data_IF_259151484015
#
_entry.id   IF_259151484015
#
_cell.length_a   1.000
_cell.length_b   1.000
_cell.length_c   1.000
_cell.angle_alpha   90.00
_cell.angle_beta   90.00
_cell.angle_gamma   90.00
#
_symmetry.space_group_name_H-M   'P 1'
#
loop_
_entity.id
_entity.type
_entity.pdbx_description
1 polymer ?
#
# COMPACT_ATOMS: atom_id res chain seq x y z
N UNK A 1 4.76 -6.18 -28.81
CA UNK A 1 4.77 -6.82 -27.51
C UNK A 1 5.05 -6.34 -26.19
N UNK A 2 4.21 -5.51 -26.13
CA UNK A 2 4.53 -4.39 -24.62
C UNK A 2 4.63 -5.66 -23.47
N UNK A 3 6.46 -5.20 -22.81
CA UNK A 3 6.70 -6.03 -21.79
C UNK A 3 6.24 -4.82 -20.64
N UNK A 4 5.07 -6.00 -19.99
CA UNK A 4 4.36 -6.10 -18.95
C UNK A 4 5.03 -5.75 -17.44
N UNK A 5 6.07 -6.34 -17.91
CA UNK A 5 7.18 -6.57 -16.56
C UNK A 5 7.32 -5.96 -15.40
N UNK A 6 6.67 -6.27 -14.04
CA UNK A 6 7.26 -5.36 -13.14
C UNK A 6 8.59 -5.15 -12.94
N UNK A 7 9.35 -4.08 -12.57
CA UNK A 7 10.87 -3.84 -11.96
C UNK A 7 10.49 -3.89 -10.33
N UNK A 8 10.68 -4.83 -9.69
CA UNK A 8 10.99 -5.42 -8.29
C UNK A 8 12.10 -5.03 -7.37
N UNK A 9 12.05 -4.24 -6.44
CA UNK A 9 13.51 -3.80 -5.54
C UNK A 9 13.35 -4.83 -4.02
N UNK A 10 13.96 -5.36 -3.71
CA UNK A 10 14.41 -6.51 -2.41
C UNK A 10 15.14 -5.73 -1.26
N UNK A 11 15.01 -5.03 -0.33
CA UNK A 11 16.27 -5.14 0.55
C UNK A 11 15.81 -6.07 1.44
N UNK A 12 17.25 -6.28 1.52
CA UNK A 12 17.61 -7.79 2.98
C UNK A 12 17.64 -6.22 4.69
N UNK A 13 17.38 -6.06 5.01
CA UNK A 13 17.15 -5.25 6.28
C UNK A 13 17.45 -6.03 7.38
N UNK A 14 18.53 -5.54 8.48
CA UNK A 14 19.07 -6.20 9.69
C UNK A 14 18.05 -6.23 10.93
N UNK A 15 16.58 -6.42 10.85
CA UNK A 15 15.81 -6.54 11.09
C UNK A 15 15.26 -8.07 12.33
N UNK A 16 15.30 -8.13 13.56
CA UNK A 16 14.64 -9.45 14.21
C UNK A 16 12.95 -9.16 14.09
N UNK A 17 12.94 -9.73 13.02
CA UNK A 17 11.00 -10.30 13.10
C UNK A 17 9.78 -10.79 13.76
N UNK A 18 10.97 -11.41 14.92
CA UNK A 18 10.18 -11.93 16.58
C UNK A 18 9.55 -10.39 17.23
N UNK A 19 10.35 -9.77 17.01
CA UNK A 19 9.70 -8.38 18.12
C UNK A 19 8.55 -7.62 16.55
N UNK A 20 8.03 -6.93 17.79
CA UNK A 20 6.61 -6.77 16.85
C UNK A 20 7.11 -5.64 16.62
N UNK A 21 8.38 -4.78 17.46
CA UNK A 21 8.85 -3.24 17.33
C UNK A 21 9.63 -3.11 15.92
N UNK A 22 9.91 -3.75 15.92
CA UNK A 22 11.08 -4.08 14.91
C UNK A 22 10.53 -4.29 13.50
N UNK A 23 9.15 -4.75 12.79
CA UNK A 23 8.20 -4.85 11.88
C UNK A 23 8.05 -3.69 10.78
N UNK A 24 8.43 -3.44 10.25
CA UNK A 24 8.13 -2.19 9.41
C UNK A 24 6.97 -2.64 8.32
N UNK A 25 6.12 -1.72 8.51
CA UNK A 25 4.82 -1.52 7.99
C UNK A 25 3.98 -0.08 7.53
N UNK A 26 4.39 0.02 6.38
CA UNK A 26 3.77 1.39 6.05
C UNK A 26 3.21 1.39 4.76
N UNK A 27 3.27 2.65 3.76
CA UNK A 27 3.30 3.38 2.92
C UNK A 27 4.09 3.93 2.41
N UNK A 28 4.51 3.78 0.99
CA UNK A 28 5.18 5.55 0.33
C UNK A 28 5.00 6.14 -0.93
N UNK A 29 4.15 7.50 -1.30
CA UNK A 29 4.27 7.67 -2.44
C UNK A 29 5.79 7.90 -3.47
N UNK A 30 5.37 7.13 -4.45
CA UNK A 30 6.74 6.73 -5.32
C UNK A 30 6.18 8.39 -6.35
N UNK A 31 7.92 8.91 -6.50
CA UNK A 31 7.32 10.57 -7.09
C UNK A 31 6.82 10.10 -8.95
N UNK A 32 7.36 8.74 -9.40
CA UNK A 32 7.03 9.09 -10.36
C UNK A 32 5.68 7.12 -10.58
N UNK A 33 5.14 7.58 -9.73
CA UNK A 33 4.30 6.01 -9.79
C UNK A 33 4.91 4.42 -9.95
N UNK A 34 4.04 3.56 -10.06
CA UNK A 34 4.44 1.96 -10.44
C UNK A 34 4.05 1.65 -11.91
N UNK A 35 3.68 2.64 -12.32
CA UNK A 35 3.17 2.14 -13.81
C UNK A 35 2.00 1.89 -13.89
N UNK A 36 1.63 1.15 -12.91
CA UNK A 36 -0.21 0.56 -12.95
C UNK A 36 -1.37 1.26 -12.18
N UNK A 37 -2.04 1.31 -13.10
CA UNK A 37 -3.25 1.77 -12.77
C UNK A 37 -4.20 1.48 -11.83
N UNK A 38 -4.07 1.65 -10.39
CA UNK A 38 -4.96 0.52 -9.25
C UNK A 38 -6.43 1.16 -9.38
N UNK A 39 -7.30 0.03 -9.16
CA UNK A 39 -8.66 0.09 -9.26
C UNK A 39 -9.15 0.28 -7.40
N UNK A 40 -9.12 1.50 -7.36
CA UNK A 40 -9.71 1.65 -6.00
C UNK A 40 -10.97 1.64 -5.12
N UNK A 41 -11.51 0.99 -4.50
CA UNK A 41 -12.25 0.54 -3.76
C UNK A 41 -12.64 1.56 -2.42
N UNK A 42 -13.95 2.68 -2.43
CA UNK A 42 -13.65 3.29 -1.06
C UNK A 42 -15.19 2.80 -0.55
N UNK A 43 -15.02 2.76 1.08
CA UNK A 43 -16.23 2.09 1.97
C UNK A 43 -16.45 3.68 3.04
N UNK A 44 -17.06 4.58 2.34
CA UNK A 44 -17.66 5.77 3.06
C UNK A 44 -19.41 5.99 2.70
N UNK A 45 -19.73 6.33 3.84
CA UNK A 45 -21.29 6.88 3.72
C UNK A 45 -21.34 8.03 3.69
N UNK A 46 -22.57 9.07 3.03
CA UNK A 46 -23.08 10.32 2.99
C UNK A 46 -21.95 11.23 2.10
N UNK A 47 -21.79 12.09 2.77
CA UNK A 47 -20.95 13.35 2.21
C UNK A 47 -19.43 12.49 1.54
N UNK A 48 -19.10 12.06 2.78
CA UNK A 48 -17.56 11.14 2.23
C UNK A 48 -17.48 10.27 0.88
N UNK A 49 -18.72 9.51 0.57
CA UNK A 49 -19.00 8.97 -0.65
C UNK A 49 -19.01 9.41 -1.87
N UNK A 50 -19.61 10.77 -1.82
CA UNK A 50 -19.48 12.24 -3.00
C UNK A 50 -18.02 12.63 -3.04
N UNK A 51 -17.56 13.04 -2.11
CA UNK A 51 -15.74 13.05 -1.96
C UNK A 51 -15.13 12.20 -2.72
N UNK A 52 -15.03 10.88 -2.50
CA UNK A 52 -14.27 9.92 -2.87
C UNK A 52 -14.65 9.82 -4.68
N UNK A 53 -16.18 9.58 -5.12
CA UNK A 53 -16.39 10.15 -6.28
C UNK A 53 -15.85 10.65 -7.53
N UNK A 54 -16.33 11.77 -6.64
CA UNK A 54 -15.13 13.48 -7.00
C UNK A 54 -13.76 13.25 -7.17
N UNK A 55 -12.71 12.63 -6.64
CA UNK A 55 -11.71 12.38 -6.58
C UNK A 55 -11.42 10.71 -7.40
N UNK A 56 -12.35 10.38 -8.45
CA UNK A 56 -11.70 9.84 -9.00
C UNK A 56 -12.08 8.07 -8.32
N UNK A 57 -12.15 7.69 -7.60
CA UNK A 57 -12.50 6.03 -6.76
C UNK A 57 -13.41 5.39 -7.95
N UNK A 58 -13.05 4.23 -7.99
CA UNK A 58 -13.71 3.14 -9.13
C UNK A 58 -15.01 2.55 -8.71
N UNK A 59 -14.86 2.13 -7.39
CA UNK A 59 -16.06 2.00 -6.50
C UNK A 59 -16.30 2.71 -4.98
N UNK A 60 -17.48 3.02 -5.26
CA UNK A 60 -17.74 3.53 -3.96
C UNK A 60 -19.19 3.29 -3.31
N UNK A 61 -19.48 2.66 -2.27
CA UNK A 61 -20.66 2.77 -1.42
C UNK A 61 -20.57 2.24 -0.15
N UNK A 62 -21.46 1.50 0.72
CA UNK A 62 -21.56 1.65 2.04
C UNK A 62 -21.45 0.39 2.18
N UNK A 63 -22.88 -0.64 2.62
CA UNK A 63 -22.87 -1.78 3.35
C UNK A 63 -23.27 -2.90 2.08
N UNK A 64 -23.48 -2.47 1.10
CA UNK A 64 -23.85 -2.92 -0.28
C UNK A 64 -22.77 -3.64 -0.63
N UNK A 65 -21.46 -2.84 -1.17
CA UNK A 65 -20.11 -3.34 -1.00
C UNK A 65 -19.65 -4.69 -0.34
N UNK A 66 -19.51 -4.30 1.19
CA UNK A 66 -19.77 -5.00 2.04
C UNK A 66 -20.26 -6.47 2.17
N UNK A 67 -21.34 -6.79 1.82
CA UNK A 67 -22.02 -7.47 1.39
C UNK A 67 -21.81 -8.74 0.17
N UNK A 68 -21.06 -7.70 -1.62
CA UNK A 68 -20.57 -7.96 -2.34
C UNK A 68 -19.02 -8.55 -2.36
N UNK A 69 -18.25 -8.20 -1.13
CA UNK A 69 -17.14 -8.41 -0.60
C UNK A 69 -17.36 -10.36 0.10
N UNK A 70 -18.44 -9.69 1.36
CA UNK A 70 -18.65 -11.06 1.96
C UNK A 70 -18.77 -12.15 0.75
N UNK A 71 -19.35 -12.23 -0.50
CA UNK A 71 -19.97 -12.80 -1.37
C UNK A 71 -18.67 -13.12 -2.42
N UNK A 72 -17.42 -12.61 -2.30
CA UNK A 72 -15.89 -12.98 -2.60
C UNK A 72 -15.87 -11.83 -4.03
N UNK A 73 -16.32 -11.16 -4.23
CA UNK A 73 -16.03 -10.15 -5.17
C UNK A 73 -15.16 -9.21 -4.34
N UNK A 74 -13.77 -9.09 -5.05
CA UNK A 74 -12.13 -8.17 -4.99
C UNK A 74 -11.82 -8.15 -5.84
N UNK A 75 -12.70 -7.15 -7.13
CA UNK A 75 -12.03 -6.87 -8.26
C UNK A 75 -11.32 -5.29 -7.78
N UNK A 76 -10.85 -5.28 -6.80
CA UNK A 76 -10.30 -3.71 -7.01
C UNK A 76 -8.89 -4.02 -6.18
N UNK A 77 -8.02 -3.49 -6.24
CA UNK A 77 -6.55 -3.57 -5.45
C UNK A 77 -6.04 -3.13 -4.10
N UNK A 78 -6.98 -1.90 -3.77
CA UNK A 78 -6.80 -1.18 -3.21
C UNK A 78 -8.31 -0.78 -2.52
N UNK A 79 -8.15 -1.08 -0.86
CA UNK A 79 -9.39 -0.40 -0.34
C UNK A 79 -9.10 0.56 0.62
N UNK A 80 -9.98 1.79 0.89
CA UNK A 80 -9.89 2.84 1.54
C UNK A 80 -11.00 2.87 2.38
N UNK A 81 -11.10 3.11 3.92
CA UNK A 81 -12.07 3.29 4.39
C UNK A 81 -12.21 4.55 5.97
N UNK A 82 -13.37 4.90 5.64
CA UNK A 82 -13.68 5.49 6.85
C UNK A 82 -13.71 5.18 8.32
N UNK A 83 -13.01 5.49 9.38
CA UNK A 83 -12.87 4.72 10.93
C UNK A 83 -14.22 4.47 11.36
N UNK A 84 -15.38 4.89 10.85
CA UNK A 84 -16.72 4.55 11.36
C UNK A 84 -17.12 3.26 10.65
N UNK A 85 -16.38 2.59 9.69
CA UNK A 85 -17.04 1.73 8.40
C UNK A 85 -16.10 0.49 9.27
N UNK A 86 -14.57 0.75 9.98
CA UNK A 86 -14.12 -0.33 10.34
C UNK A 86 -14.94 -1.36 11.21
N UNK A 87 -15.75 -1.05 11.67
CA UNK A 87 -16.26 -2.24 12.85
C UNK A 87 -16.30 -3.57 11.55
N UNK A 88 -17.56 -2.53 10.71
CA UNK A 88 -18.30 -3.81 9.78
C UNK A 88 -17.05 -4.45 9.02
N UNK A 89 -16.06 -3.69 8.55
CA UNK A 89 -15.01 -4.41 7.69
C UNK A 89 -14.20 -5.58 8.33
N UNK A 90 -14.23 -5.40 10.02
CA UNK A 90 -13.58 -6.15 10.80
C UNK A 90 -14.10 -7.64 10.44
N UNK A 91 -15.76 -7.88 10.36
CA UNK A 91 -16.13 -9.16 10.28
C UNK A 91 -15.63 -9.92 8.89
N UNK A 92 -15.19 -9.02 7.69
CA UNK A 92 -14.82 -9.58 6.69
C UNK A 92 -12.98 -9.56 6.44
N UNK A 93 -12.70 -9.84 8.26
CA UNK A 93 -10.60 -9.46 7.99
C UNK A 93 -10.50 -10.74 7.76
N UNK A 94 -11.33 -12.34 7.72
CA UNK A 94 -10.71 -13.41 7.56
C UNK A 94 -10.62 -13.54 5.81
N UNK A 95 -11.50 -12.48 4.57
CA UNK A 95 -11.49 -12.57 3.25
C UNK A 95 -10.40 -11.44 3.62
N UNK A 96 -10.64 -10.48 3.78
CA UNK A 96 -9.82 -8.79 2.83
C UNK A 96 -8.16 -9.79 3.96
N UNK A 97 -7.99 -10.25 4.73
CA UNK A 97 -6.27 -10.00 5.44
C UNK A 97 -5.44 -10.76 4.51
N UNK A 98 -5.73 -11.95 4.12
CA UNK A 98 -5.11 -13.09 3.50
C UNK A 98 -4.27 -12.21 2.36
N UNK A 99 -5.28 -11.27 1.71
CA UNK A 99 -4.89 -10.81 -0.24
C UNK A 99 -4.50 -9.76 0.68
N UNK A 100 -3.67 -9.13 2.05
CA UNK A 100 -3.47 -7.76 2.10
C UNK A 100 -4.44 -6.66 1.77
N UNK A 101 -5.66 -6.66 1.33
CA UNK A 101 -6.24 -5.82 0.55
C UNK A 101 -7.58 -5.12 2.22
N UNK A 102 -6.91 -5.53 3.82
CA UNK A 102 -7.71 -5.03 4.49
C UNK A 102 -7.17 -3.36 4.62
N UNK A 103 -8.01 -2.14 4.88
CA UNK A 103 -7.58 -1.17 5.56
C UNK A 103 -6.91 -1.07 6.71
N UNK A 104 -5.89 0.01 6.45
CA UNK A 104 -4.94 0.30 8.00
C UNK A 104 -4.74 1.30 8.59
N UNK A 105 -4.40 1.88 9.38
CA UNK A 105 -4.43 3.02 9.97
C UNK A 105 -2.93 3.36 9.46
N UNK A 106 -2.29 2.74 9.32
CA UNK A 106 -0.28 2.67 9.34
C UNK A 106 -0.08 2.87 8.30
N UNK A 107 -1.10 2.43 6.82
CA UNK A 107 -0.70 2.80 5.46
C UNK A 107 -1.70 3.88 5.01
N UNK A 108 -2.16 4.44 6.35
CA UNK A 108 -3.37 5.54 5.42
C UNK A 108 -3.94 5.71 4.80
N UNK A 109 -4.71 4.44 4.58
CA UNK A 109 -5.91 3.78 4.06
C UNK A 109 -7.55 3.68 4.87
N UNK A 110 -7.03 3.97 6.21
CA UNK A 110 -8.18 4.36 7.28
C UNK A 110 -7.87 6.15 7.38
N UNK A 111 -8.53 6.91 6.94
CA UNK A 111 -8.49 8.04 7.09
C UNK A 111 -9.59 9.10 6.80
N UNK A 112 -10.71 10.30 7.37
CA UNK A 112 -11.67 10.82 7.12
C UNK A 112 -10.95 11.83 5.55
N UNK A 113 -10.15 12.10 5.37
CA UNK A 113 -9.62 12.55 4.09
C UNK A 113 -9.42 11.36 2.94
N UNK A 114 -10.76 11.01 2.30
CA UNK A 114 -11.15 10.19 1.61
C UNK A 114 -10.16 10.47 0.23
N UNK A 115 -10.76 11.82 -0.01
CA UNK A 115 -10.27 12.35 -1.69
C UNK A 115 -8.34 12.07 -1.51
N UNK A 116 -7.98 12.79 -0.73
CA UNK A 116 -6.14 12.37 -0.52
C UNK A 116 -6.05 11.44 -1.01
N UNK A 117 -6.63 10.23 0.26
CA UNK A 117 -6.11 8.69 0.32
C UNK A 117 -6.44 7.83 -1.31
N UNK A 118 -7.56 8.79 -1.94
CA UNK A 118 -7.89 8.44 -3.21
C UNK A 118 -6.97 8.54 -4.31
N UNK A 119 -6.93 9.36 -3.98
CA UNK A 119 -5.35 10.57 -5.39
C UNK A 119 -4.03 10.11 -4.98
N UNK A 120 -3.57 9.74 -3.96
CA UNK A 120 -2.20 9.17 -3.44
C UNK A 120 -2.48 8.19 -3.88
N UNK A 121 -3.46 6.57 -3.98
CA UNK A 121 -3.50 5.56 -4.41
C UNK A 121 -3.29 5.51 -5.54
N UNK A 122 -3.86 6.46 -6.42
CA UNK A 122 -3.58 6.61 -7.50
C UNK A 122 -2.31 7.00 -8.14
N UNK A 123 -1.90 8.25 -7.27
CA UNK A 123 -0.23 8.70 -7.59
C UNK A 123 0.90 7.92 -7.28
N UNK A 124 0.37 6.40 -7.61
CA UNK A 124 1.52 5.33 -6.81
C UNK A 124 1.60 5.25 -6.02
N UNK A 125 1.00 5.25 -4.66
CA UNK A 125 1.14 5.09 -3.23
C UNK A 125 1.28 3.21 -3.35
N UNK A 126 2.84 3.13 -2.57
CA UNK A 126 3.02 1.67 -2.30
C UNK A 126 2.90 1.31 -1.03
N UNK A 127 2.73 -0.12 -0.76
CA UNK A 127 2.59 -0.55 0.70
C UNK A 127 3.71 -1.40 1.05
N UNK A 128 4.28 -1.25 1.74
CA UNK A 128 5.70 -2.18 1.96
C UNK A 128 5.08 -2.66 3.64
N UNK A 129 5.96 -3.99 3.67
CA UNK A 129 5.56 -4.95 4.31
C UNK A 129 7.01 -5.76 4.99
N UNK A 130 7.55 -5.67 6.05
CA UNK A 130 8.77 -6.98 6.28
C UNK A 130 8.20 -8.38 6.21
N UNK A 131 8.86 -9.16 5.62
CA UNK A 131 8.56 -10.43 5.75
C UNK A 131 9.08 -11.53 6.99
N UNK A 132 8.68 -12.39 7.25
CA UNK A 132 9.68 -13.39 8.59
C UNK A 132 11.47 -13.13 8.47
N UNK A 133 11.75 -12.83 6.92
CA UNK A 133 13.06 -12.85 7.31
C UNK A 133 13.47 -11.46 7.13
N UNK A 134 13.11 -10.41 7.55
CA UNK A 134 13.67 -9.23 7.40
C UNK A 134 13.68 -8.69 6.13
N UNK A 135 13.48 -9.17 4.96
CA UNK A 135 13.03 -8.20 3.53
C UNK A 135 11.68 -7.92 3.41
N UNK A 136 12.24 -6.59 3.03
CA UNK A 136 11.31 -5.66 2.23
C UNK A 136 10.80 -5.78 0.50
N UNK A 137 9.90 -5.85 -0.09
CA UNK A 137 9.59 -6.00 -1.46
C UNK A 137 8.85 -4.74 -1.48
N UNK A 138 9.11 -3.87 -3.06
CA UNK A 138 8.78 -3.05 -3.31
C UNK A 138 8.52 -3.09 -4.86
N UNK A 139 7.68 -2.73 -5.80
CA UNK A 139 7.74 -2.13 -6.94
C UNK A 139 7.99 -1.22 -6.98
N UNK A 140 9.04 -0.86 -7.77
CA UNK A 140 9.60 0.56 -8.33
C UNK A 140 9.40 0.80 -9.47
N UNK A 141 8.68 0.20 -10.54
CA UNK A 141 7.79 0.50 -11.73
C UNK A 141 7.97 -0.54 -12.77
N UNK A 142 8.19 -0.19 -14.11
CA UNK A 142 8.10 -1.20 -14.85
C UNK A 142 9.49 -1.08 -16.12
N UNK A 143 9.50 -2.41 -16.64
CA UNK A 143 10.79 -2.16 -17.55
C UNK A 143 11.00 -1.29 -18.92
N UNK A 144 8.96 -0.63 -19.10
CA UNK A 144 9.24 0.79 -19.73
C UNK A 144 9.38 1.95 -19.15
N UNK A 145 9.92 1.85 -18.16
CA UNK A 145 9.78 3.30 -17.23
C UNK A 145 11.52 3.22 -17.92
N UNK A 146 12.25 5.09 -18.31
CA UNK A 146 13.03 5.53 -18.22
C UNK A 146 13.97 5.13 -16.85
N UNK A 147 15.02 4.73 -17.29
CA UNK A 147 16.01 4.61 -15.86
C UNK A 147 16.29 5.87 -14.86
N UNK A 148 16.23 7.22 -15.48
CA UNK A 148 16.03 8.36 -14.28
C UNK A 148 14.76 7.82 -13.72
N UNK A 149 14.00 7.92 -13.78
CA UNK A 149 12.71 7.45 -13.61
C UNK A 149 12.71 6.53 -12.10
N UNK A 150 13.30 5.16 -12.37
CA UNK A 150 13.75 4.24 -11.94
C UNK A 150 14.51 3.91 -10.59
N UNK A 151 15.74 5.07 -11.06
CA UNK A 151 16.61 5.85 -9.61
C UNK A 151 16.01 6.37 -9.08
N UNK A 152 14.78 7.30 -9.47
CA UNK A 152 14.12 8.59 -8.39
C UNK A 152 13.65 7.67 -7.35
N UNK A 153 12.55 6.75 -7.89
CA UNK A 153 11.65 5.92 -7.59
C UNK A 153 12.53 5.17 -5.97
N UNK A 154 14.01 4.38 -6.67
CA UNK A 154 14.27 3.63 -5.90
C UNK A 154 15.04 4.42 -4.61
N UNK A 155 15.91 6.02 -5.06
CA UNK A 155 16.09 6.55 -3.73
C UNK A 155 15.21 7.39 -2.53
N UNK A 156 14.09 7.20 -3.39
CA UNK A 156 12.71 7.53 -2.56
C UNK A 156 12.17 6.46 -1.36
N UNK A 157 12.43 5.21 -2.09
CA UNK A 157 12.50 3.86 -1.33
C UNK A 157 13.54 3.61 -0.17
N UNK A 158 14.79 4.09 -0.61
CA UNK A 158 16.21 4.18 0.26
C UNK A 158 16.05 5.33 1.18
N UNK A 159 15.68 6.45 1.04
CA UNK A 159 15.84 7.05 2.03
C UNK A 159 14.98 7.05 2.90
N UNK A 160 13.48 6.68 2.72
CA UNK A 160 12.30 6.25 2.99
C UNK A 160 13.00 5.16 4.32
N UNK A 161 13.56 4.28 3.97
CA UNK A 161 13.85 3.40 4.99
C UNK A 161 15.07 3.33 5.71
N UNK A 162 15.94 4.12 5.59
CA UNK A 162 16.80 4.92 6.20
C UNK A 162 16.35 6.14 7.84
N UNK A 163 14.96 6.53 7.31
CA UNK A 163 14.40 7.41 8.03
C UNK A 163 13.76 6.64 9.23
N UNK A 164 13.00 5.53 8.86
CA UNK A 164 12.23 4.47 9.55
C UNK A 164 12.96 3.72 10.37
N UNK A 165 14.61 3.51 10.16
CA UNK A 165 14.98 2.14 11.05
C UNK A 165 14.92 2.79 12.02
N UNK A 166 14.57 1.66 12.73
CA UNK A 166 14.32 1.26 14.51
C UNK A 166 15.84 1.54 15.19
N UNK A 167 15.26 2.22 16.74
CA UNK A 167 16.56 2.77 16.92
C UNK A 167 17.60 1.25 17.73
N UNK A 168 16.34 0.21 18.13
CA UNK A 168 16.96 -0.64 18.57
C UNK A 168 18.16 -0.96 17.55
N UNK A 169 18.09 -1.25 16.41
CA UNK A 169 18.84 -1.79 15.47
C UNK A 169 20.18 -1.70 15.08
N UNK A 170 21.03 -2.17 15.86
CA UNK A 170 23.11 -1.44 15.51
C UNK A 170 23.60 -2.20 14.80
N UNK A 171 24.58 -1.53 13.90
CA UNK A 171 25.36 -2.00 13.08
C UNK A 171 24.61 -1.72 11.71
N UNK A 172 25.35 -2.45 10.64
CA UNK A 172 24.49 -2.08 9.08
C UNK A 172 23.24 -3.01 8.81
N UNK A 173 22.37 -1.71 8.79
CA UNK A 173 20.83 -1.95 8.54
C UNK A 173 20.46 -2.55 7.68
N UNK A 174 20.98 -2.41 6.25
CA UNK A 174 21.12 -2.81 5.03
C UNK A 174 21.69 -3.32 4.62
N UNK A 175 21.61 -5.16 4.80
CA UNK A 175 22.39 -6.01 4.09
C UNK A 175 22.73 -6.54 2.84
N UNK A 176 21.91 -6.26 1.64
CA UNK A 176 21.71 -6.17 0.83
C UNK A 176 20.62 -6.25 0.27
N UNK A 177 20.82 -5.29 -1.43
CA UNK A 177 19.88 -5.18 -2.04
C UNK A 177 19.96 -5.45 -3.42
N UNK A 178 18.69 -6.18 -4.05
CA UNK A 178 18.60 -6.77 -5.06
C UNK A 178 17.58 -5.96 -6.13
N UNK A 179 17.40 -5.91 -7.11
CA UNK A 179 16.90 -5.27 -8.32
C UNK A 179 16.76 -6.24 -9.63
#
# INVERSE_FOLDING_TARGET
MLFRSSVDVVFKLNLDTRHADQQLRGAIVLPNGTGKTKRVCVIAEGPKAEEARNAGADVVGGQEILDEIAKGWLEFDVMIATPDQMPKLGKLGRVLGPKGLMPNPKTGTVTMDVAKAVNESKGGKVNYRTDKDGNVHLPIGRVSFDSAKLVENYEAIHALLLRIRPSVVKGTYVKNCVV
#
